data_IF_427224520795
#
_entry.id   IF_427224520795
#
_cell.length_a   1.000
_cell.length_b   1.000
_cell.length_c   1.000
_cell.angle_alpha   90.00
_cell.angle_beta   90.00
_cell.angle_gamma   90.00
#
_symmetry.space_group_name_H-M   'P 1'
#
loop_
_entity.id
_entity.type
_entity.pdbx_description
1 polymer ?
#
# COMPACT_ATOMS: atom_id res chain seq x y z
N UNK A 1 9.04 20.11 33.78
CA UNK A 1 9.14 20.79 32.18
C UNK A 1 8.35 19.74 31.55
N UNK A 2 6.58 20.34 30.90
CA UNK A 2 6.36 18.93 30.44
C UNK A 2 6.64 18.89 28.75
N UNK A 3 6.80 18.08 28.73
CA UNK A 3 7.31 18.01 26.56
C UNK A 3 5.87 17.82 26.22
N UNK A 4 5.91 18.13 25.04
CA UNK A 4 4.80 18.42 24.30
C UNK A 4 4.97 16.77 23.65
N UNK A 5 3.42 16.21 23.34
CA UNK A 5 3.79 14.88 22.86
C UNK A 5 3.85 15.27 21.21
N UNK A 6 4.93 14.47 20.77
CA UNK A 6 4.86 14.77 19.28
C UNK A 6 3.74 14.53 18.23
N UNK A 7 3.70 15.63 17.52
CA UNK A 7 2.63 15.32 16.50
C UNK A 7 2.91 14.94 14.93
N UNK A 8 2.24 13.39 14.99
CA UNK A 8 2.42 12.57 14.17
C UNK A 8 1.66 12.72 13.28
N UNK A 9 1.90 13.28 12.01
CA UNK A 9 1.34 12.95 10.39
C UNK A 9 1.30 11.99 10.00
N UNK A 10 0.37 11.88 9.44
CA UNK A 10 0.43 10.37 8.41
C UNK A 10 2.00 10.47 6.82
N UNK A 11 2.19 11.71 6.95
CA UNK A 11 3.06 11.99 5.85
C UNK A 11 4.83 10.78 6.42
N UNK A 12 4.83 11.70 7.54
CA UNK A 12 6.37 11.12 8.18
C UNK A 12 6.68 9.74 9.07
N UNK A 13 5.20 9.09 9.19
CA UNK A 13 4.75 8.69 10.21
C UNK A 13 4.05 6.96 9.24
N UNK A 14 3.73 6.88 8.16
CA UNK A 14 3.09 6.04 7.20
C UNK A 14 3.52 5.86 5.66
N UNK A 15 3.58 7.54 4.97
CA UNK A 15 3.78 7.35 3.77
C UNK A 15 5.23 7.15 3.74
N UNK A 16 6.42 8.32 3.97
CA UNK A 16 7.76 7.97 4.42
C UNK A 16 7.86 6.24 4.44
N UNK A 17 7.46 5.97 5.89
CA UNK A 17 8.09 5.21 5.73
C UNK A 17 7.14 3.60 4.80
N UNK A 18 6.25 3.94 4.23
CA UNK A 18 5.73 2.82 3.21
C UNK A 18 6.94 3.11 2.09
N UNK A 19 7.17 4.17 1.51
CA UNK A 19 8.09 4.66 0.52
C UNK A 19 9.55 3.56 0.93
N UNK A 20 10.20 4.09 1.89
CA UNK A 20 11.26 2.99 2.23
C UNK A 20 11.08 2.02 2.32
N UNK A 21 10.05 1.21 2.46
CA UNK A 21 10.19 -0.42 2.89
C UNK A 21 9.90 -0.73 1.26
N UNK A 22 9.00 -0.10 0.71
CA UNK A 22 8.89 -0.19 -0.83
C UNK A 22 10.61 -0.78 -1.76
N UNK A 23 11.16 0.63 -1.39
CA UNK A 23 12.49 0.84 -2.33
C UNK A 23 13.43 -0.44 -1.48
N UNK A 24 13.41 -0.54 -0.15
CA UNK A 24 14.06 -1.70 0.86
C UNK A 24 13.77 -2.98 0.08
N UNK A 25 12.68 -3.58 -0.49
CA UNK A 25 12.42 -4.74 -1.56
C UNK A 25 12.33 -4.33 -3.22
N UNK A 26 13.42 -3.11 -3.08
CA UNK A 26 13.89 -2.85 -4.60
C UNK A 26 12.66 -2.68 -5.72
N UNK A 27 11.51 -2.02 -5.00
CA UNK A 27 10.84 -1.83 -5.64
C UNK A 27 11.36 0.13 -6.46
N UNK A 28 11.03 0.02 -8.17
CA UNK A 28 11.21 1.85 -8.13
C UNK A 28 9.46 2.64 -7.86
N UNK A 29 9.72 3.51 -7.01
CA UNK A 29 8.96 4.06 -7.03
C UNK A 29 8.29 5.36 -7.55
N UNK A 30 7.56 5.78 -7.84
CA UNK A 30 7.40 7.08 -9.15
C UNK A 30 5.70 7.21 -8.70
N UNK A 31 6.10 8.83 -8.92
CA UNK A 31 4.76 9.88 -9.04
C UNK A 31 4.68 10.22 -10.26
N UNK A 32 3.92 10.10 -11.28
CA UNK A 32 3.57 10.91 -12.50
C UNK A 32 2.48 11.84 -12.14
N UNK A 33 2.71 12.72 -12.00
CA UNK A 33 1.86 13.90 -11.84
C UNK A 33 0.58 12.82 -10.83
N UNK A 34 -0.73 13.46 -11.13
CA UNK A 34 -1.73 13.66 -10.10
C UNK A 34 -2.51 12.05 -10.37
N UNK A 35 -1.78 10.96 -10.82
CA UNK A 35 -2.29 9.68 -10.93
C UNK A 35 -1.77 8.94 -9.84
N UNK A 36 -1.09 9.69 -8.86
CA UNK A 36 -1.29 8.63 -7.87
C UNK A 36 0.37 7.91 -7.64
N UNK A 37 0.75 7.10 -6.90
CA UNK A 37 1.55 6.29 -6.88
C UNK A 37 2.27 4.87 -7.82
N UNK A 38 3.41 4.48 -8.37
CA UNK A 38 3.39 3.76 -9.19
C UNK A 38 4.40 2.82 -8.26
N UNK A 39 4.65 1.14 -8.47
CA UNK A 39 6.09 0.89 -7.61
C UNK A 39 6.08 -0.17 -9.17
N UNK A 40 7.63 -0.44 -9.62
CA UNK A 40 7.61 -1.33 -10.14
C UNK A 40 8.96 -2.17 -10.19
N UNK A 41 8.29 -3.38 -10.18
CA UNK A 41 9.64 -4.32 -10.10
C UNK A 41 9.62 -5.76 -11.31
N UNK A 42 10.83 -6.07 -11.76
CA UNK A 42 10.79 -7.66 -12.08
C UNK A 42 9.42 -7.47 -13.72
N UNK A 43 9.37 -6.79 -14.10
CA UNK A 43 8.33 -6.89 -15.05
C UNK A 43 6.54 -6.22 -14.51
N UNK A 44 6.74 -6.48 -13.04
CA UNK A 44 5.45 -6.31 -12.26
C UNK A 44 5.18 -4.37 -12.01
N UNK A 45 3.72 -4.18 -12.49
CA UNK A 45 3.36 -2.52 -11.93
C UNK A 45 2.13 -2.74 -11.35
N UNK A 46 2.22 -1.78 -9.66
CA UNK A 46 1.54 -1.46 -8.84
C UNK A 46 1.20 -0.14 -9.19
N UNK A 47 0.23 0.24 -8.83
CA UNK A 47 -0.52 1.44 -8.74
C UNK A 47 -1.60 1.68 -7.50
N UNK A 48 -1.47 3.12 -6.34
CA UNK A 48 -2.34 3.05 -5.95
C UNK A 48 -2.15 4.68 -5.58
N UNK A 49 -3.57 5.30 -4.86
CA UNK A 49 -3.07 6.67 -4.40
C UNK A 49 -2.59 7.12 -3.51
N UNK A 50 -1.87 6.22 -2.46
CA UNK A 50 -1.08 6.69 -1.51
C UNK A 50 0.33 5.43 -1.35
N UNK A 51 1.20 6.07 -0.85
CA UNK A 51 2.40 5.24 -0.79
C UNK A 51 1.72 3.77 0.13
N UNK A 52 1.37 4.22 1.14
CA UNK A 52 0.38 2.89 2.24
C UNK A 52 -0.52 2.04 1.36
N UNK A 53 -1.08 2.72 0.70
CA UNK A 53 -2.33 1.52 0.21
C UNK A 53 -1.17 0.90 -1.26
N UNK A 54 -0.61 1.48 -1.97
CA UNK A 54 0.94 0.86 -2.26
C UNK A 54 1.35 -0.52 -2.04
N UNK A 55 2.17 0.10 -0.63
CA UNK A 55 2.76 -0.78 -0.02
C UNK A 55 1.84 -1.74 0.42
N UNK A 56 0.58 -1.99 0.78
CA UNK A 56 -0.81 -3.11 0.99
C UNK A 56 -0.95 -4.12 -0.32
N UNK A 57 -1.02 -2.91 -1.57
CA UNK A 57 -1.00 -3.91 -2.39
C UNK A 57 0.13 -4.71 -2.53
N UNK A 58 1.69 -4.44 -2.98
CA UNK A 58 2.60 -5.21 -3.11
C UNK A 58 2.61 -5.98 -2.08
N UNK A 59 2.52 -5.82 -0.61
CA UNK A 59 2.21 -6.82 0.05
C UNK A 59 1.66 -8.06 0.27
N UNK A 60 0.21 -7.51 -0.47
CA UNK A 60 -1.28 -8.28 -0.88
C UNK A 60 -0.61 -9.57 -1.65
N UNK A 61 0.22 -9.06 -2.77
CA UNK A 61 0.85 -9.91 -4.14
C UNK A 61 1.60 -10.98 -3.79
N UNK A 62 2.92 -10.15 -2.70
CA UNK A 62 3.75 -10.66 -1.95
C UNK A 62 3.59 -12.14 -1.20
N UNK A 63 2.44 -11.84 -0.47
CA UNK A 63 1.76 -12.86 0.44
C UNK A 63 0.73 -13.97 0.14
N UNK A 64 0.00 -13.33 -1.07
CA UNK A 64 -0.67 -14.15 -1.85
C UNK A 64 -0.43 -14.65 -3.04
N UNK A 65 1.05 -14.61 -4.05
CA UNK A 65 1.49 -14.63 -5.33
C UNK A 65 0.28 -13.95 -6.53
N UNK A 66 0.75 -14.63 -7.23
CA UNK A 66 -0.13 -13.96 -8.84
C UNK A 66 -1.63 -13.67 -8.71
N UNK A 67 -2.04 -14.39 -7.91
CA UNK A 67 -3.84 -14.92 -7.72
C UNK A 67 -4.13 -14.07 -6.59
N UNK A 68 -3.80 -12.98 -6.21
CA UNK A 68 -3.41 -12.43 -5.31
C UNK A 68 -5.02 -11.73 -4.92
N UNK A 69 -6.04 -11.61 -6.01
CA UNK A 69 -7.22 -10.66 -6.07
C UNK A 69 -8.36 -11.61 -5.28
N UNK A 70 -9.19 -11.21 -4.53
CA UNK A 70 -10.21 -12.19 -3.74
C UNK A 70 -11.08 -12.67 -5.20
N UNK A 71 -11.62 -13.38 -4.64
CA UNK A 71 -12.82 -14.27 -5.76
C UNK A 71 -13.94 -13.71 -5.47
N UNK A 72 -14.84 -13.74 -6.70
CA UNK A 72 -16.10 -13.30 -5.91
C UNK A 72 -16.74 -13.79 -4.99
N UNK A 73 -16.62 -15.14 -4.83
CA UNK A 73 -17.54 -15.80 -3.53
C UNK A 73 -16.39 -15.33 -2.11
N UNK A 74 -15.09 -14.68 -1.88
CA UNK A 74 -14.19 -14.31 -1.10
C UNK A 74 -15.37 -13.35 -0.36
N UNK A 75 -15.33 -11.95 -1.57
CA UNK A 75 -15.88 -10.70 -1.51
C UNK A 75 -17.36 -10.53 -1.14
N UNK A 76 -18.06 -11.14 -1.80
CA UNK A 76 -19.59 -12.01 -1.42
C UNK A 76 -19.55 -12.32 0.06
N UNK A 77 -18.67 -13.51 0.61
CA UNK A 77 -18.83 -13.56 2.05
C UNK A 77 -18.33 -12.47 2.82
N UNK A 78 -17.75 -11.84 2.29
CA UNK A 78 -17.22 -10.52 3.28
C UNK A 78 -18.14 -9.84 3.25
N UNK A 79 -18.77 -9.42 1.99
CA UNK A 79 -19.88 -8.38 2.24
C UNK A 79 -21.04 -8.92 3.21
N UNK A 80 -21.18 -10.09 2.96
CA UNK A 80 -22.53 -10.65 3.75
C UNK A 80 -22.31 -10.71 5.51
N UNK A 81 -20.93 -10.53 5.25
CA UNK A 81 -20.34 -10.63 6.89
C UNK A 81 -20.30 -9.08 7.80
N UNK A 82 -19.65 -8.30 7.05
CA UNK A 82 -19.37 -6.55 7.27
C UNK A 82 -20.19 -5.65 6.53
N UNK A 83 -20.49 -5.59 5.22
CA UNK A 83 -21.19 -4.64 4.57
C UNK A 83 -22.75 -4.65 5.12
N UNK A 84 -22.87 -3.39 6.11
CA UNK A 84 -24.26 -2.72 6.46
C UNK A 84 -24.84 -1.41 5.75
#
# INVERSE_FOLDING_TARGET
>A
MTQALPFLCAAGNVEVPAYLVLSQRAYIVTAPGNEGWYAEKDGLRFQAESLVELLGLVSMYEARGPNWAALDEEVDEFLAKYGH
#
